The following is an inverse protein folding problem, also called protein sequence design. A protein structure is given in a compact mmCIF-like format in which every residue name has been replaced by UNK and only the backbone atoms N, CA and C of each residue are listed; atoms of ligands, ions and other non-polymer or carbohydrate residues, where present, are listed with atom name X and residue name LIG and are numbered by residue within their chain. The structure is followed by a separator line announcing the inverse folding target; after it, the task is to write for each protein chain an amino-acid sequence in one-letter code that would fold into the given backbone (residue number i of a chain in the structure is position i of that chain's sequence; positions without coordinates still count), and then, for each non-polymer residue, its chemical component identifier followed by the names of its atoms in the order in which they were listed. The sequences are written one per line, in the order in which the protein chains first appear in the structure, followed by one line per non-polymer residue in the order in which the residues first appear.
data_IF_679433134842
#
_entry.id   IF_679433134842
#
_cell.length_a   1.000
_cell.length_b   1.000
_cell.length_c   1.000
_cell.angle_alpha   90.00
_cell.angle_beta   90.00
_cell.angle_gamma   90.00
#
_symmetry.space_group_name_H-M   'P 1'
#
loop_
_entity.id
_entity.type
_entity.pdbx_description
1 polymer ?
#
# COMPACT_ATOMS: atom_id res chain seq x y z
N UNK A 1 9.60 -7.62 -16.01
CA UNK A 1 10.67 -6.68 -16.02
C UNK A 1 11.54 -6.18 -15.69
N UNK A 2 12.66 -5.69 -15.03
CA UNK A 2 13.39 -4.96 -13.71
C UNK A 2 13.75 -3.57 -14.32
N UNK A 3 13.40 -2.65 -13.36
CA UNK A 3 14.28 -1.01 -13.65
C UNK A 3 15.40 -0.68 -12.63
N UNK A 4 16.38 -0.59 -13.00
CA UNK A 4 17.06 -0.06 -11.93
C UNK A 4 17.07 1.19 -10.89
N UNK A 5 17.66 1.42 -10.30
CA UNK A 5 17.96 2.40 -9.45
C UNK A 5 18.04 3.74 -9.76
N UNK A 6 16.66 4.73 -9.72
CA UNK A 6 16.57 5.95 -10.45
C UNK A 6 16.38 7.17 -9.18
N UNK A 7 16.91 8.43 -9.67
CA UNK A 7 15.99 9.27 -9.30
C UNK A 7 14.16 9.31 -8.69
N UNK A 8 13.73 9.50 -10.25
CA UNK A 8 12.29 9.67 -10.33
C UNK A 8 12.27 8.45 -11.83
N UNK A 9 11.18 7.93 -11.12
CA UNK A 9 10.13 7.19 -11.82
C UNK A 9 8.58 7.58 -12.48
N UNK A 10 8.16 8.09 -13.36
CA UNK A 10 7.02 8.16 -14.07
C UNK A 10 6.94 6.89 -14.87
N UNK A 11 5.65 6.33 -14.53
CA UNK A 11 5.09 4.92 -15.44
C UNK A 11 3.46 5.36 -15.58
N UNK A 12 3.22 5.71 -17.18
CA UNK A 12 1.66 5.90 -16.82
C UNK A 12 1.30 5.03 -18.45
N UNK A 13 0.09 4.04 -18.02
CA UNK A 13 -0.64 2.89 -19.44
C UNK A 13 -1.86 3.28 -19.72
N UNK A 14 -2.31 2.96 -20.82
CA UNK A 14 -3.53 2.87 -21.33
C UNK A 14 -4.38 2.13 -20.71
N UNK A 15 -5.85 2.22 -21.02
CA UNK A 15 -6.79 1.41 -20.29
C UNK A 15 -6.96 0.11 -20.36
N UNK A 16 -6.19 -0.72 -21.22
CA UNK A 16 -6.63 -2.00 -20.84
C UNK A 16 -5.00 -2.96 -21.31
N UNK A 17 -4.43 -2.50 -20.09
CA UNK A 17 -2.56 -3.17 -19.59
C UNK A 17 -2.50 -3.97 -18.22
N UNK A 18 -2.58 -5.21 -18.02
CA UNK A 18 -1.79 -5.63 -17.09
C UNK A 18 0.15 -5.39 -16.90
N UNK A 19 0.52 -4.47 -15.98
CA UNK A 19 1.51 -4.25 -15.21
C UNK A 19 2.60 -5.21 -14.80
N UNK A 20 3.39 -6.03 -14.79
CA UNK A 20 4.35 -6.74 -14.32
C UNK A 20 5.69 -6.52 -14.26
N UNK A 21 6.11 -5.43 -13.06
CA UNK A 21 7.43 -4.54 -13.20
C UNK A 21 8.03 -5.00 -11.76
N UNK A 22 8.97 -5.08 -12.04
CA UNK A 22 10.02 -5.06 -10.63
C UNK A 22 11.06 -3.44 -10.17
N UNK A 23 10.86 -2.93 -9.36
CA UNK A 23 11.20 -1.56 -9.33
C UNK A 23 12.76 -1.42 -8.13
N UNK A 24 13.59 -1.12 -9.02
CA UNK A 24 14.53 -1.09 -8.14
C UNK A 24 14.07 0.09 -6.84
N UNK A 25 15.00 0.12 -5.81
CA UNK A 25 15.07 1.68 -5.01
C UNK A 25 15.22 3.32 -6.04
N UNK A 26 14.10 3.53 -5.45
CA UNK A 26 13.97 5.35 -6.27
C UNK A 26 13.56 6.42 -4.90
N UNK A 27 14.24 7.51 -4.88
CA UNK A 27 13.86 8.43 -4.50
C UNK A 27 11.92 8.39 -4.42
N UNK A 28 11.33 9.04 -5.75
CA UNK A 28 10.24 9.40 -5.83
C UNK A 28 9.68 8.41 -7.02
N UNK A 29 8.78 7.79 -6.60
CA UNK A 29 7.69 6.94 -7.82
C UNK A 29 6.75 7.19 -7.79
N UNK A 30 6.43 7.58 -9.33
CA UNK A 30 4.89 7.40 -9.81
C UNK A 30 4.25 6.61 -10.74
N UNK A 31 3.02 5.99 -9.95
CA UNK A 31 2.18 5.02 -11.41
C UNK A 31 1.40 5.48 -11.29
N UNK A 32 0.79 5.45 -12.96
CA UNK A 32 -0.85 5.69 -13.48
C UNK A 32 -1.68 4.77 -14.09
N UNK A 33 -2.22 3.91 -13.76
CA UNK A 33 -3.16 3.14 -14.71
C UNK A 33 -4.38 3.55 -15.23
N UNK A 34 -4.35 2.94 -16.28
CA UNK A 34 -6.15 3.37 -17.22
C UNK A 34 -7.20 2.84 -16.20
N UNK A 35 -8.38 2.95 -16.28
CA UNK A 35 -9.30 1.80 -16.27
C UNK A 35 -9.23 0.40 -16.52
N UNK A 36 -9.53 -0.74 -15.65
CA UNK A 36 -9.56 -2.35 -16.24
C UNK A 36 -8.15 -2.74 -16.66
N UNK A 37 -7.38 -2.41 -15.74
CA UNK A 37 -5.55 -2.80 -16.40
C UNK A 37 -5.02 -3.13 -14.60
N UNK A 38 -4.72 -4.70 -14.41
CA UNK A 38 -3.75 -4.90 -13.41
C UNK A 38 -2.33 -4.88 -12.55
N UNK A 39 -2.34 -3.68 -11.97
CA UNK A 39 -0.91 -3.45 -11.66
C UNK A 39 -0.26 -4.68 -10.53
N UNK A 40 0.48 -5.81 -10.87
CA UNK A 40 1.32 -6.63 -10.14
C UNK A 40 3.10 -6.11 -9.71
N UNK A 41 3.05 -5.92 -8.68
CA UNK A 41 4.70 -5.32 -8.73
C UNK A 41 5.64 -5.50 -7.77
N UNK A 42 6.56 -5.47 -7.63
CA UNK A 42 7.66 -5.75 -6.31
C UNK A 42 8.32 -4.30 -6.20
N UNK A 43 8.84 -3.68 -5.12
CA UNK A 43 9.03 -2.46 -4.84
C UNK A 43 10.25 -2.29 -4.22
N UNK A 44 11.54 -2.46 -4.49
CA UNK A 44 12.79 -2.00 -3.81
C UNK A 44 12.55 -0.62 -3.00
N UNK A 45 13.50 -0.20 -1.85
CA UNK A 45 13.31 0.90 -0.70
C UNK A 45 12.76 2.03 -1.84
N UNK A 46 11.57 2.99 -1.58
CA UNK A 46 11.48 4.30 -1.93
C UNK A 46 11.30 5.11 -0.81
N UNK A 47 11.60 6.56 -0.73
CA UNK A 47 11.06 7.11 0.03
C UNK A 47 9.20 7.61 -0.39
N UNK A 48 9.12 8.14 -1.16
CA UNK A 48 7.98 8.67 -1.67
C UNK A 48 7.14 7.60 -2.96
N UNK A 49 6.15 6.74 -2.58
CA UNK A 49 5.77 6.28 -3.78
C UNK A 49 4.33 6.66 -4.06
N UNK A 50 3.56 6.81 -5.20
CA UNK A 50 2.24 7.25 -5.20
C UNK A 50 1.81 6.48 -6.33
N UNK A 51 0.89 5.30 -6.07
CA UNK A 51 -0.25 4.80 -7.40
C UNK A 51 -1.61 5.43 -7.55
N UNK A 52 -1.99 5.60 -8.40
CA UNK A 52 -3.18 6.13 -9.02
C UNK A 52 -3.55 5.34 -10.38
N UNK A 53 -4.34 4.22 -9.76
CA UNK A 53 -5.34 3.28 -10.51
C UNK A 53 -6.80 3.79 -11.30
N UNK A 54 -7.15 3.21 -12.40
CA UNK A 54 -8.13 3.81 -13.08
C UNK A 54 -9.21 2.66 -11.50
N UNK A 55 -10.86 2.85 -12.26
CA UNK A 55 -12.06 2.09 -11.58
C UNK A 55 -11.43 0.76 -12.28
N UNK A 56 -12.00 -0.10 -11.14
CA UNK A 56 -11.79 -1.98 -11.58
C UNK A 56 -10.12 -2.15 -11.97
N UNK A 57 -9.33 -1.63 -11.88
CA UNK A 57 -7.57 -2.41 -11.75
C UNK A 57 -7.28 -2.79 -10.77
N UNK A 58 -7.17 -4.24 -10.21
CA UNK A 58 -6.57 -4.85 -9.44
C UNK A 58 -4.79 -4.64 -9.06
N UNK A 59 -4.62 -3.99 -7.83
CA UNK A 59 -3.24 -3.79 -7.44
C UNK A 59 -2.79 -4.67 -6.32
N UNK A 60 -1.48 -5.63 -7.11
CA UNK A 60 -0.98 -6.24 -5.92
C UNK A 60 0.55 -6.07 -5.75
N UNK A 61 1.27 -6.04 -4.31
CA UNK A 61 2.51 -5.54 -4.46
C UNK A 61 3.00 -6.00 -3.03
N UNK A 62 4.28 -6.07 -3.72
CA UNK A 62 5.28 -6.91 -2.59
C UNK A 62 6.81 -5.76 -1.97
N UNK A 63 6.48 -5.19 -1.31
CA UNK A 63 7.28 -4.74 -0.98
C UNK A 63 8.50 -4.57 0.17
N UNK A 64 9.86 -4.55 -0.06
CA UNK A 64 10.59 -4.81 1.04
C UNK A 64 11.57 -3.20 1.39
N UNK A 65 11.25 -2.90 2.26
CA UNK A 65 11.50 -1.09 2.54
C UNK A 65 12.32 -1.51 4.10
N UNK A 66 13.43 -0.25 3.85
CA UNK A 66 14.37 -0.44 4.65
C UNK A 66 14.67 0.83 5.48
N UNK A 67 14.00 1.67 4.93
CA UNK A 67 13.55 2.87 5.61
C UNK A 67 12.20 3.42 5.98
N UNK A 68 12.13 5.17 6.21
CA UNK A 68 10.84 4.94 6.49
C UNK A 68 10.02 5.67 4.83
N UNK A 69 9.07 5.29 4.88
CA UNK A 69 8.38 5.49 3.36
C UNK A 69 6.78 5.84 3.35
N UNK A 70 6.70 6.44 2.36
CA UNK A 70 5.20 7.17 2.12
C UNK A 70 4.61 6.03 0.87
N UNK A 71 3.19 6.00 1.06
CA UNK A 71 2.54 5.16 -0.22
C UNK A 71 1.27 5.29 0.19
N UNK A 72 0.80 6.29 -0.95
CA UNK A 72 -0.37 6.91 -1.30
C UNK A 72 -1.00 6.08 -2.80
N UNK A 73 -2.74 5.25 -2.42
CA UNK A 73 -3.05 4.71 -3.46
C UNK A 73 -4.65 5.50 -3.88
N UNK A 74 -4.76 5.74 -4.85
CA UNK A 74 -5.76 6.03 -4.88
C UNK A 74 -7.35 5.19 -5.21
N UNK A 75 -8.07 5.72 -5.59
CA UNK A 75 -9.23 4.34 -6.39
C UNK A 75 -8.80 3.05 -7.01
N UNK A 76 -9.15 1.96 -6.27
CA UNK A 76 -8.48 0.34 -7.00
C UNK A 76 -9.84 -0.43 -6.52
N UNK A 77 -10.18 -1.66 -7.62
CA UNK A 77 -10.74 -2.49 -7.36
C UNK A 77 -10.27 -3.34 -6.28
N UNK A 78 -9.83 -4.49 -5.97
CA UNK A 78 -8.59 -4.72 -5.08
C UNK A 78 -7.23 -4.31 -4.90
N UNK A 79 -7.25 -4.24 -3.65
CA UNK A 79 -5.95 -4.00 -3.54
C UNK A 79 -5.12 -5.09 -2.41
N UNK A 80 -4.18 -6.26 -2.79
CA UNK A 80 -3.11 -6.71 -1.95
C UNK A 80 -2.00 -5.87 -1.66
N UNK A 81 -1.44 -5.78 -0.71
CA UNK A 81 -0.10 -5.80 -0.13
C UNK A 81 0.77 -6.74 0.72
N UNK A 82 1.76 -6.78 0.09
CA UNK A 82 2.81 -7.68 1.41
C UNK A 82 4.06 -7.08 1.81
N UNK A 83 4.29 -6.31 3.03
CA UNK A 83 5.93 -5.77 3.19
C UNK A 83 6.28 -6.56 4.19
N UNK A 84 7.92 -6.85 3.89
CA UNK A 84 8.50 -7.34 4.71
C UNK A 84 8.56 -5.91 5.86
N UNK A 85 10.14 -6.49 6.89
CA UNK A 85 10.41 -5.71 7.91
C UNK A 85 10.82 -4.52 7.69
N UNK A 86 10.34 -3.33 7.60
CA UNK A 86 10.01 -1.88 7.89
C UNK A 86 10.19 -1.25 9.01
N UNK A 87 11.35 0.21 9.06
CA UNK A 87 11.63 0.83 9.76
C UNK A 87 10.21 1.55 10.33
N UNK A 88 9.72 2.70 9.46
CA UNK A 88 8.84 3.76 9.68
C UNK A 88 7.67 3.34 8.53
N UNK A 89 6.49 3.61 8.36
CA UNK A 89 5.45 3.22 7.21
C UNK A 89 4.62 4.21 7.36
N UNK A 90 4.01 5.31 6.26
CA UNK A 90 2.89 6.15 6.03
C UNK A 90 2.41 5.79 4.91
N UNK A 91 1.11 4.87 5.02
CA UNK A 91 0.08 4.46 4.27
C UNK A 91 -1.27 5.22 4.04
N UNK A 92 -1.49 5.73 3.07
CA UNK A 92 -3.07 6.62 2.45
C UNK A 92 -3.69 5.81 1.47
N UNK A 93 -4.67 5.18 1.91
CA UNK A 93 -5.25 4.31 1.08
C UNK A 93 -6.88 4.99 0.57
N UNK A 94 -7.43 5.46 -0.95
CA UNK A 94 -8.48 5.43 -1.45
C UNK A 94 -9.51 4.88 -0.97
N UNK A 95 -10.85 4.61 -1.71
CA UNK A 95 -11.79 3.65 -1.54
C UNK A 95 -11.39 2.55 -2.61
N UNK A 96 -11.89 1.56 -1.74
CA UNK A 96 -11.47 -0.04 -2.38
C UNK A 96 -12.92 -0.95 -2.20
N UNK A 97 -12.59 -1.69 -3.18
CA UNK A 97 -13.95 -3.62 -3.08
C UNK A 97 -12.66 -4.20 -2.01
N UNK A 98 -12.04 -4.72 -2.38
CA UNK A 98 -11.35 -5.71 -1.07
C UNK A 98 -10.63 -5.05 -1.07
N UNK A 99 -9.73 -4.96 0.45
CA UNK A 99 -8.62 -4.67 0.70
C UNK A 99 -7.54 -5.65 1.91
N UNK A 100 -6.35 -6.17 1.30
CA UNK A 100 -5.56 -7.21 2.15
C UNK A 100 -4.17 -6.75 2.30
N UNK A 101 -4.31 -6.73 3.56
CA UNK A 101 -2.49 -5.75 3.75
C UNK A 101 -1.79 -7.01 5.18
N UNK A 102 -0.47 -7.44 4.47
CA UNK A 102 0.07 -8.46 5.16
C UNK A 102 1.68 -7.97 5.23
N UNK A 103 1.53 -7.53 6.74
CA UNK A 103 3.13 -6.69 7.13
C UNK A 103 3.39 -7.47 8.10
N UNK A 104 4.99 -7.33 7.88
CA UNK A 104 6.24 -8.26 8.72
C UNK A 104 6.45 -6.91 9.71
N UNK A 105 7.63 -7.32 10.41
CA UNK A 105 8.16 -6.32 11.85
C UNK A 105 8.36 -5.11 11.31
N UNK A 106 7.35 -4.30 12.12
CA UNK A 106 7.14 -2.93 11.82
C UNK A 106 8.06 -2.13 12.90
N UNK A 107 8.77 -0.86 12.87
CA UNK A 107 9.18 -0.04 13.98
C UNK A 107 7.91 0.80 14.05
N UNK A 108 7.44 1.68 13.18
CA UNK A 108 6.08 2.62 13.78
C UNK A 108 5.38 2.43 12.18
N UNK A 109 3.70 2.03 12.38
CA UNK A 109 3.27 1.87 11.29
C UNK A 109 1.98 3.01 11.07
N UNK A 110 2.04 3.79 10.18
CA UNK A 110 0.72 5.06 10.57
C UNK A 110 -0.09 4.54 8.97
N UNK A 111 -1.38 4.03 9.41
CA UNK A 111 -2.22 4.19 7.91
C UNK A 111 -3.32 4.56 7.88
N UNK A 112 -3.56 5.31 7.34
CA UNK A 112 -5.34 5.78 7.13
C UNK A 112 -5.77 5.38 5.76
N UNK A 113 -6.98 4.40 5.59
CA UNK A 113 -7.95 3.99 5.52
C UNK A 113 -9.17 4.07 4.74
N UNK A 114 -9.53 4.67 3.19
CA UNK A 114 -10.49 4.54 2.75
C UNK A 114 -11.79 3.88 2.99
N UNK A 115 -12.99 3.73 2.51
CA UNK A 115 -13.93 3.52 2.64
C UNK A 115 -13.91 2.35 2.11
N UNK A 116 -14.24 0.71 2.49
CA UNK A 116 -14.32 -0.59 1.54
C UNK A 116 -14.99 -1.36 2.10
N UNK A 117 -15.26 -2.38 1.45
CA UNK A 117 -16.43 -3.17 1.26
C UNK A 117 -15.63 -4.64 2.56
N UNK A 118 -14.94 -5.05 1.85
CA UNK A 118 -14.11 -6.24 2.42
C UNK A 118 -12.75 -5.85 2.90
N UNK A 119 -12.01 -5.48 4.21
CA UNK A 119 -11.00 -5.40 4.67
C UNK A 119 -10.43 -6.46 5.66
N UNK A 120 -8.82 -7.38 5.06
CA UNK A 120 -7.89 -7.27 5.99
C UNK A 120 -6.89 -7.42 6.37
N UNK A 121 -6.57 -7.51 7.39
CA UNK A 121 -4.97 -6.77 7.70
C UNK A 121 -4.46 -7.81 8.76
N UNK A 122 -3.16 -8.57 8.30
CA UNK A 122 -2.60 -9.34 8.97
C UNK A 122 -1.08 -8.46 9.40
N UNK A 123 -1.06 -8.23 10.53
CA UNK A 123 0.20 -7.76 10.95
C UNK A 123 1.27 -8.56 11.84
N UNK A 124 2.39 -8.46 11.44
CA UNK A 124 3.80 -8.98 12.34
C UNK A 124 3.50 -7.95 13.79
N UNK A 125 5.21 -8.05 14.44
CA UNK A 125 5.55 -7.58 15.18
C UNK A 125 5.64 -6.10 14.85
N UNK A 126 4.85 -5.44 15.38
CA UNK A 126 4.91 -3.62 15.40
C UNK A 126 5.29 -2.99 16.79
N UNK A 127 6.33 -1.97 16.20
CA UNK A 127 6.38 -1.25 17.64
C UNK A 127 5.36 -0.39 17.93
N UNK A 128 4.68 0.70 16.78
CA UNK A 128 3.59 1.77 17.14
C UNK A 128 2.71 1.33 16.16
N UNK A 129 1.56 1.55 16.34
CA UNK A 129 0.51 1.07 15.50
C UNK A 129 -0.49 2.35 15.40
N UNK A 130 -0.48 2.94 14.86
CA UNK A 130 -1.27 3.94 14.55
C UNK A 130 -2.38 4.06 13.36
N UNK A 131 -3.58 3.57 13.26
CA UNK A 131 -5.07 3.25 12.01
C UNK A 131 -6.05 4.50 11.97
N UNK A 132 -6.12 4.96 10.47
CA UNK A 132 -7.88 5.65 10.55
C UNK A 132 -8.17 5.13 9.97
N UNK A 133 -9.42 4.62 9.79
CA UNK A 133 -10.74 3.80 9.48
C UNK A 133 -11.67 4.91 9.18
N UNK A 134 -11.89 4.51 7.63
CA UNK A 134 -13.18 5.01 6.90
C UNK A 134 -14.47 3.68 7.00
N UNK A 135 -15.81 4.03 6.80
CA UNK A 135 -16.54 3.31 6.76
C UNK A 135 -16.34 1.91 6.23
N UNK A 136 -15.89 0.04 7.19
CA UNK A 136 -15.86 -0.98 6.18
C UNK A 136 -16.81 -1.82 6.44
N UNK A 137 -18.01 -2.53 5.99
CA UNK A 137 -18.85 -3.61 5.65
C UNK A 137 -17.90 -4.78 6.83
N UNK A 138 -17.32 -5.58 5.69
CA UNK A 138 -16.52 -6.46 7.37
C UNK A 138 -15.19 -6.23 6.96
N UNK A 139 -14.56 -6.00 8.68
CA UNK A 139 -13.23 -5.50 8.45
C UNK A 139 -12.75 -7.12 9.41
N UNK A 140 -11.31 -7.78 9.16
CA UNK A 140 -10.71 -8.73 9.79
C UNK A 140 -9.54 -8.61 10.02
N UNK A 141 -9.18 -8.00 11.16
CA UNK A 141 -7.83 -7.94 11.79
C UNK A 141 -7.10 -8.87 12.46
N UNK A 142 -5.78 -9.48 12.18
CA UNK A 142 -4.89 -10.31 12.55
C UNK A 142 -3.55 -9.86 13.05
N UNK A 143 -3.63 -9.44 14.02
CA UNK A 143 -2.56 -8.50 14.86
C UNK A 143 -1.58 -9.61 15.10
N UNK A 144 -0.17 -9.61 15.45
CA UNK A 144 1.21 -10.08 15.81
C UNK A 144 1.11 -9.05 17.41
N UNK A 145 2.58 -9.34 17.67
CA UNK A 145 3.09 -8.83 19.34
C UNK A 145 3.21 -7.24 18.81
N UNK A 146 2.21 -6.54 19.46
CA UNK A 146 1.82 -5.13 19.05
C UNK A 146 2.63 -4.35 20.33
N UNK A 147 3.32 -3.27 20.49
CA UNK A 147 3.52 -2.62 21.76
C UNK A 147 2.90 -1.46 21.96
N UNK A 148 1.97 -0.41 21.22
CA UNK A 148 1.38 0.86 21.44
C UNK A 148 0.50 0.52 20.42
N UNK A 149 -0.91 0.66 20.86
CA UNK A 149 -2.05 0.98 19.42
C UNK A 149 -2.84 2.31 19.79
N UNK A 150 -2.67 3.34 18.40
CA UNK A 150 -3.40 4.17 18.23
C UNK A 150 -4.21 4.55 17.04
N UNK A 151 -5.78 4.51 17.71
CA UNK A 151 -7.00 4.39 16.51
C UNK A 151 -6.65 6.15 16.91
N UNK A 152 -6.68 6.46 15.63
CA UNK A 152 -7.35 7.73 15.68
C UNK A 152 -8.99 7.78 15.02
N UNK A 153 -9.90 8.21 15.84
CA UNK A 153 -11.36 8.57 15.69
C UNK A 153 -11.72 9.14 14.69
N UNK A 154 -12.38 8.93 13.26
CA UNK A 154 -12.66 9.85 12.31
C UNK A 154 -13.45 10.64 13.28
N UNK A 155 -13.31 11.97 12.82
CA UNK A 155 -13.59 13.13 13.49
C UNK A 155 -14.61 13.18 12.18
N UNK A 156 -16.01 13.30 12.41
CA UNK A 156 -16.89 13.74 11.68
C UNK A 156 -16.74 15.00 10.73
#
# INVERSE_FOLDING_TARGET
MGLGPTENQLLGLGPVGDLTIGLGPTEDQRLGLGPGGDLTMELGSTEDQRLGLGPKGDLTTGLDLTEAERLGLGHVGDLTIGLGPVGDLFMGLGPTEDQRLGLGPVGELTMRLGPTEDQSLGLGPVGDLTMGLDPTVDERLGIGLVGDIGLDPTVD
#
